data_IF_214680734532
#
_entry.id   IF_214680734532
#
_cell.length_a   1.000
_cell.length_b   1.000
_cell.length_c   1.000
_cell.angle_alpha   90.00
_cell.angle_beta   90.00
_cell.angle_gamma   90.00
#
_symmetry.space_group_name_H-M   'P 1'
#
loop_
_entity.id
_entity.type
_entity.pdbx_description
1 polymer ?
#
# COMPACT_ATOMS: atom_id res chain seq x y z
N UNK A 1 -78.08 2.38 60.24
CA UNK A 1 -76.66 2.39 59.76
C UNK A 1 -76.34 1.43 59.16
N UNK A 2 -76.63 1.18 57.40
CA UNK A 2 -75.98 -0.29 57.53
C UNK A 2 -74.38 -0.35 56.89
N UNK A 3 -74.04 -1.77 57.50
CA UNK A 3 -72.77 -1.86 57.96
C UNK A 3 -72.02 -2.49 56.16
N UNK A 4 -70.17 -2.58 56.46
CA UNK A 4 -69.81 -2.73 55.59
C UNK A 4 -70.00 -3.97 54.88
N UNK A 5 -70.78 -5.28 55.57
CA UNK A 5 -71.16 -6.35 55.17
C UNK A 5 -72.14 -6.14 54.25
N UNK A 6 -72.98 -5.25 54.29
CA UNK A 6 -74.56 -5.11 53.74
C UNK A 6 -73.93 -4.38 52.41
N UNK A 7 -73.23 -3.75 52.50
CA UNK A 7 -72.35 -2.75 51.58
C UNK A 7 -71.69 -3.86 50.36
N UNK A 8 -71.16 -4.93 50.68
CA UNK A 8 -70.34 -5.96 50.43
C UNK A 8 -71.51 -6.75 49.54
N UNK A 9 -72.44 -7.13 50.59
CA UNK A 9 -73.57 -8.35 49.73
C UNK A 9 -74.33 -7.31 48.19
N UNK A 10 -74.84 -6.26 48.56
CA UNK A 10 -75.41 -5.28 47.71
C UNK A 10 -74.30 -5.29 46.53
N UNK A 11 -72.96 -5.30 46.33
CA UNK A 11 -72.40 -4.87 44.97
C UNK A 11 -71.54 -6.21 44.88
N UNK A 12 -72.30 -7.39 45.73
CA UNK A 12 -72.16 -8.55 44.79
C UNK A 12 -73.11 -9.27 43.92
N UNK A 13 -74.47 -8.71 44.52
CA UNK A 13 -75.84 -8.86 43.77
C UNK A 13 -75.99 -8.59 43.11
N UNK A 14 -75.51 -6.95 42.40
CA UNK A 14 -75.01 -6.08 40.79
C UNK A 14 -74.28 -6.52 40.14
N UNK A 15 -73.57 -7.35 40.21
CA UNK A 15 -72.49 -7.96 39.43
C UNK A 15 -73.27 -8.88 38.49
N UNK A 16 -73.07 -8.27 36.95
CA UNK A 16 -73.62 -9.14 36.20
C UNK A 16 -73.51 -10.39 36.00
N UNK A 17 -74.11 -11.68 35.32
CA UNK A 17 -73.84 -13.25 35.41
C UNK A 17 -73.10 -13.32 34.14
N UNK A 18 -71.86 -12.71 34.03
CA UNK A 18 -70.97 -12.95 33.10
C UNK A 18 -70.33 -13.74 33.19
N UNK A 19 -70.69 -15.29 32.60
CA UNK A 19 -69.82 -16.41 32.77
C UNK A 19 -68.95 -15.92 31.43
N UNK A 20 -67.78 -15.80 31.33
CA UNK A 20 -66.91 -15.75 30.14
C UNK A 20 -67.29 -16.95 29.25
N UNK A 21 -67.76 -15.65 27.90
CA UNK A 21 -68.15 -16.98 27.26
C UNK A 21 -67.02 -18.22 26.74
N UNK A 22 -66.79 -19.26 26.66
CA UNK A 22 -66.00 -20.35 26.43
C UNK A 22 -65.37 -20.32 25.56
N UNK A 23 -66.10 -19.81 24.38
CA UNK A 23 -65.04 -19.43 22.96
C UNK A 23 -64.06 -18.44 23.25
N UNK A 24 -64.43 -17.05 24.33
CA UNK A 24 -63.63 -16.42 24.21
C UNK A 24 -62.31 -17.00 25.06
N UNK A 25 -62.17 -18.05 25.73
CA UNK A 25 -61.01 -19.10 26.15
C UNK A 25 -60.27 -19.76 25.30
N UNK A 26 -60.82 -20.19 24.26
CA UNK A 26 -60.18 -21.06 23.26
C UNK A 26 -59.95 -20.29 22.11
N UNK A 27 -60.61 -18.82 21.69
CA UNK A 27 -60.23 -18.08 21.02
C UNK A 27 -58.78 -17.16 21.69
N UNK A 28 -58.73 -16.93 22.37
CA UNK A 28 -57.74 -16.43 23.35
C UNK A 28 -56.42 -17.49 23.17
N UNK A 29 -57.16 -19.07 23.30
CA UNK A 29 -56.12 -19.87 22.84
C UNK A 29 -55.57 -20.08 21.64
N UNK A 30 -56.14 -20.09 20.90
CA UNK A 30 -56.18 -20.15 19.53
C UNK A 30 -55.11 -18.66 19.13
N UNK A 31 -55.20 -17.59 19.57
CA UNK A 31 -54.79 -16.48 19.46
C UNK A 31 -53.19 -16.79 20.25
N UNK A 32 -53.30 -17.05 21.49
CA UNK A 32 -51.79 -17.43 21.97
C UNK A 32 -50.88 -18.27 21.54
N UNK A 33 -51.35 -19.67 20.48
CA UNK A 33 -50.71 -19.87 19.93
C UNK A 33 -50.42 -19.87 18.29
N UNK A 34 -51.13 -19.08 17.84
CA UNK A 34 -51.11 -18.15 16.69
C UNK A 34 -49.09 -17.39 16.59
N UNK A 35 -49.49 -16.73 18.09
CA UNK A 35 -48.75 -15.50 18.52
C UNK A 35 -47.42 -16.57 18.60
N UNK A 36 -47.42 -17.55 18.94
CA UNK A 36 -46.00 -18.42 19.36
C UNK A 36 -45.56 -18.86 18.40
N UNK A 37 -46.49 -19.51 17.35
CA UNK A 37 -45.66 -20.23 15.79
C UNK A 37 -45.35 -19.25 15.24
N UNK A 38 -46.31 -18.07 14.88
CA UNK A 38 -45.92 -17.00 14.14
C UNK A 38 -44.32 -16.51 14.20
N UNK A 39 -44.42 -16.13 16.17
CA UNK A 39 -42.54 -15.48 16.38
C UNK A 39 -41.63 -16.63 16.18
N UNK A 40 -41.45 -17.97 16.17
CA UNK A 40 -40.77 -18.91 16.00
C UNK A 40 -40.69 -19.29 14.58
N UNK A 41 -41.44 -19.29 13.97
CA UNK A 41 -40.87 -19.05 11.99
C UNK A 41 -40.33 -17.73 11.93
N UNK A 42 -40.59 -16.84 12.17
CA UNK A 42 -40.18 -15.67 11.59
C UNK A 42 -38.37 -15.91 12.49
N UNK A 43 -38.18 -15.86 13.26
CA UNK A 43 -36.90 -16.11 13.97
C UNK A 43 -36.17 -16.98 13.22
N UNK A 44 -36.66 -18.43 13.13
CA UNK A 44 -36.07 -19.50 12.45
C UNK A 44 -35.64 -19.10 11.05
N UNK A 45 -36.30 -18.08 10.47
CA UNK A 45 -36.24 -17.92 9.42
C UNK A 45 -35.26 -16.74 9.04
N UNK A 46 -34.99 -15.63 9.98
CA UNK A 46 -33.95 -14.73 10.12
C UNK A 46 -32.74 -15.36 10.54
N UNK A 47 -32.41 -16.46 11.50
CA UNK A 47 -31.13 -17.30 11.58
C UNK A 47 -30.65 -18.52 10.70
N UNK A 48 -31.97 -18.86 9.71
CA UNK A 48 -31.44 -19.98 8.56
C UNK A 48 -30.77 -19.13 7.75
N UNK A 49 -31.34 -17.57 7.11
CA UNK A 49 -30.72 -16.68 6.67
C UNK A 49 -29.29 -15.92 6.82
N UNK A 50 -29.45 -15.73 7.71
CA UNK A 50 -27.77 -15.25 8.69
C UNK A 50 -27.38 -16.17 8.21
N UNK A 51 -27.40 -17.22 9.14
CA UNK A 51 -26.35 -18.47 8.79
C UNK A 51 -26.04 -19.25 7.49
N UNK A 52 -26.68 -18.15 6.19
CA UNK A 52 -26.75 -19.15 5.25
C UNK A 52 -25.67 -17.86 4.19
N UNK A 53 -25.63 -16.16 4.69
CA UNK A 53 -25.33 -15.46 4.54
C UNK A 53 -23.74 -15.71 4.82
N UNK A 54 -23.40 -16.23 6.38
CA UNK A 54 -22.43 -16.16 6.87
C UNK A 54 -21.56 -17.58 6.64
N UNK A 55 -22.29 -18.53 6.26
CA UNK A 55 -21.72 -19.89 5.46
C UNK A 55 -21.22 -19.54 4.34
N UNK A 56 -21.93 -18.69 3.39
CA UNK A 56 -21.16 -18.74 1.89
C UNK A 56 -19.91 -17.24 2.27
N UNK A 57 -19.90 -16.65 2.94
CA UNK A 57 -18.81 -16.27 2.76
C UNK A 57 -17.44 -16.86 3.51
N UNK A 58 -17.62 -17.77 4.83
CA UNK A 58 -16.51 -18.52 4.62
C UNK A 58 -16.34 -19.67 3.89
N UNK A 59 -16.86 -20.01 2.64
CA UNK A 59 -16.61 -20.80 1.85
C UNK A 59 -15.98 -20.30 0.46
N UNK A 60 -15.65 -19.62 0.53
CA UNK A 60 -14.51 -18.67 -0.37
C UNK A 60 -13.54 -18.20 0.14
N UNK A 61 -13.44 -18.37 1.51
CA UNK A 61 -11.63 -17.88 1.98
C UNK A 61 -10.58 -18.92 1.66
N UNK A 62 -11.23 -19.72 0.61
CA UNK A 62 -10.04 -20.70 -0.02
C UNK A 62 -9.25 -19.97 -1.02
N UNK A 63 -8.15 -19.14 0.33
CA UNK A 63 -6.74 -19.14 -0.12
C UNK A 63 -6.61 -20.42 0.79
N UNK A 64 -5.52 -21.24 0.28
CA UNK A 64 -4.77 -22.34 1.06
C UNK A 64 -4.01 -21.50 2.33
N UNK A 65 -4.48 -21.30 3.16
CA UNK A 65 -3.99 -20.29 4.94
C UNK A 65 -3.36 -21.93 4.95
N UNK A 66 -2.20 -22.27 4.70
CA UNK A 66 -1.27 -22.56 5.44
C UNK A 66 -0.43 -21.85 6.45
N UNK A 67 -0.39 -21.12 7.87
CA UNK A 67 0.33 -20.63 8.31
C UNK A 67 2.10 -21.13 7.78
N UNK A 68 2.83 -19.63 7.16
CA UNK A 68 4.06 -19.82 6.25
C UNK A 68 4.61 -20.65 7.98
N UNK A 69 5.25 -21.79 7.45
CA UNK A 69 6.11 -22.72 8.65
C UNK A 69 7.23 -21.45 9.43
N UNK A 70 7.14 -21.39 10.60
CA UNK A 70 7.77 -20.30 11.14
C UNK A 70 9.53 -20.39 11.21
N UNK A 71 9.80 -19.17 10.34
CA UNK A 71 11.32 -19.24 9.94
C UNK A 71 11.76 -19.86 8.45
N UNK A 72 10.31 -19.52 7.62
CA UNK A 72 10.71 -19.39 6.25
C UNK A 72 11.56 -18.30 5.84
N UNK A 73 12.59 -18.53 5.06
CA UNK A 73 13.14 -17.59 5.14
C UNK A 73 12.78 -15.95 3.92
N UNK A 74 13.16 -14.53 4.54
CA UNK A 74 12.79 -13.41 3.64
C UNK A 74 13.47 -13.90 2.01
N UNK A 75 12.47 -13.94 0.95
CA UNK A 75 12.47 -14.11 -0.40
C UNK A 75 11.46 -13.08 -1.15
N UNK A 76 11.90 -12.49 -2.61
CA UNK A 76 10.69 -12.24 -3.38
C UNK A 76 10.18 -13.27 -4.38
N UNK A 77 8.82 -13.09 -4.48
CA UNK A 77 8.08 -13.66 -5.29
C UNK A 77 8.12 -14.23 -6.16
N UNK A 78 8.13 -15.47 -7.31
CA UNK A 78 8.29 -15.42 -8.57
C UNK A 78 7.56 -14.70 -9.12
N UNK A 79 6.21 -14.45 -8.65
CA UNK A 79 4.83 -13.68 -9.37
C UNK A 79 4.40 -12.53 -8.65
N UNK A 80 4.55 -11.45 -8.76
CA UNK A 80 3.27 -10.20 -7.89
C UNK A 80 2.32 -9.62 -8.84
N UNK A 81 1.19 -9.82 -8.22
CA UNK A 81 -0.11 -9.83 -8.45
C UNK A 81 -0.49 -8.43 -8.47
N UNK A 82 -1.74 -8.03 -9.17
CA UNK A 82 -2.98 -7.12 -9.11
C UNK A 82 -3.35 -7.44 -7.65
N UNK A 83 -2.74 -6.43 -6.67
CA UNK A 83 -3.97 -6.21 -5.00
C UNK A 83 -5.65 -6.16 -5.85
N UNK A 84 -6.54 -6.94 -4.93
CA UNK A 84 -7.62 -6.29 -4.73
C UNK A 84 -8.01 -5.46 -4.21
N UNK A 85 -8.62 -4.66 -4.79
CA UNK A 85 -8.93 -3.59 -4.18
C UNK A 85 -9.48 -3.42 -2.74
N UNK A 86 -10.32 -4.42 -2.09
CA UNK A 86 -10.82 -4.98 -1.03
C UNK A 86 -9.79 -5.83 -0.17
N UNK A 87 -8.70 -5.86 0.02
CA UNK A 87 -7.60 -6.45 0.77
C UNK A 87 -7.74 -5.36 1.78
N UNK A 88 -7.38 -5.70 3.19
CA UNK A 88 -7.56 -5.56 4.74
C UNK A 88 -6.50 -4.25 4.26
N UNK A 89 -6.46 -3.31 5.55
CA UNK A 89 -4.87 -2.46 6.25
C UNK A 89 -4.75 -2.93 6.91
N UNK A 90 -2.95 -2.48 7.41
CA UNK A 90 -2.41 -2.88 8.62
C UNK A 90 -2.80 -2.69 9.69
N UNK A 91 -3.85 -1.40 9.56
CA UNK A 91 -4.50 -0.93 11.41
C UNK A 91 -5.03 -2.20 11.49
N UNK A 92 -6.30 -2.83 10.19
CA UNK A 92 -7.22 -3.89 10.51
C UNK A 92 -6.55 -5.28 10.91
N UNK A 93 -5.60 -5.75 10.60
CA UNK A 93 -4.88 -7.13 10.48
C UNK A 93 -3.48 -7.23 11.00
N UNK A 94 -2.89 -5.54 11.26
CA UNK A 94 -1.46 -5.87 11.66
C UNK A 94 -0.08 -5.52 10.84
N UNK A 95 0.71 -5.46 11.06
CA UNK A 95 2.33 -5.49 9.94
C UNK A 95 2.47 -6.75 9.66
N UNK A 96 2.65 -6.85 8.14
CA UNK A 96 3.18 -8.00 7.51
C UNK A 96 4.41 -7.92 7.41
N UNK A 97 5.30 -7.66 8.80
CA UNK A 97 6.60 -8.06 8.55
C UNK A 97 7.49 -7.31 7.26
N UNK A 98 8.77 -8.00 7.52
CA UNK A 98 9.59 -7.30 6.51
C UNK A 98 8.88 -7.99 5.22
N UNK A 99 8.97 -6.64 4.04
CA UNK A 99 8.14 -6.88 2.72
C UNK A 99 9.27 -7.22 1.38
N UNK A 100 8.77 -7.82 0.33
CA UNK A 100 9.68 -7.85 -0.67
C UNK A 100 9.32 -7.04 -1.64
N UNK A 101 8.21 -6.46 -1.75
CA UNK A 101 7.75 -5.52 -3.11
C UNK A 101 6.78 -4.52 -2.03
N UNK A 102 6.66 -3.36 -2.66
CA UNK A 102 5.61 -2.28 -2.85
C UNK A 102 4.60 -2.08 -4.38
N UNK A 103 3.66 -2.08 -4.12
CA UNK A 103 2.80 -2.08 -5.14
C UNK A 103 1.46 -1.12 -5.03
N UNK A 104 1.56 -0.01 -6.10
CA UNK A 104 0.70 0.93 -5.84
C UNK A 104 -1.03 0.25 -6.34
N UNK A 105 -2.02 0.37 -5.82
CA UNK A 105 -3.24 0.23 -6.44
C UNK A 105 -4.48 0.80 -6.05
N UNK A 106 -5.58 0.66 -6.77
CA UNK A 106 -6.93 1.02 -5.85
C UNK A 106 -7.43 0.44 -4.99
N UNK A 107 -7.37 0.94 -3.95
CA UNK A 107 -7.92 0.91 -2.73
C UNK A 107 -9.54 1.41 -2.62
N UNK A 108 -10.37 0.24 -2.03
CA UNK A 108 -12.11 0.65 -1.96
C UNK A 108 -12.29 0.67 -0.77
N UNK A 109 -12.95 1.88 -0.18
CA UNK A 109 -13.74 2.14 0.72
C UNK A 109 -14.98 1.72 0.67
N UNK A 110 -16.15 1.69 1.97
CA UNK A 110 -17.50 1.89 1.98
C UNK A 110 -18.12 2.95 1.17
N UNK A 111 -17.50 4.57 0.46
CA UNK A 111 -17.74 5.43 0.29
C UNK A 111 -17.27 5.86 -1.13
N UNK A 112 -16.25 4.97 -1.49
CA UNK A 112 -15.42 6.08 -2.30
C UNK A 112 -13.84 4.92 -2.88
N UNK A 113 -12.88 4.74 -3.58
CA UNK A 113 -11.89 4.79 -3.91
C UNK A 113 -10.99 5.28 -4.28
N UNK A 114 -9.81 5.23 -4.08
CA UNK A 114 -8.76 5.79 -3.83
C UNK A 114 -7.44 5.18 -4.22
N UNK A 115 -6.46 5.72 -5.00
CA UNK A 115 -5.04 4.85 -5.02
C UNK A 115 -4.57 4.60 -3.21
N UNK A 116 -3.87 3.69 -3.49
CA UNK A 116 -3.09 3.11 -1.85
C UNK A 116 -2.23 2.36 -1.88
N UNK A 117 -1.13 1.83 -1.18
CA UNK A 117 0.36 1.32 -1.31
C UNK A 117 0.17 -0.64 -0.85
N UNK A 118 -0.01 -1.58 -1.61
CA UNK A 118 -0.08 -2.71 -1.19
C UNK A 118 1.63 -3.09 -0.56
N UNK A 119 1.40 -4.03 0.57
CA UNK A 119 2.92 -4.63 0.82
C UNK A 119 3.05 -5.75 0.57
N UNK A 120 3.80 -6.67 0.04
CA UNK A 120 3.72 -8.32 -0.10
C UNK A 120 4.41 -8.40 0.78
N UNK A 121 4.45 -9.14 1.78
CA UNK A 121 5.38 -9.94 2.66
C UNK A 121 6.34 -11.22 2.21
N UNK A 122 7.98 -10.39 2.48
CA UNK A 122 9.01 -11.81 1.99
C UNK A 122 9.06 -12.99 2.55
N UNK A 123 7.98 -13.01 3.94
CA UNK A 123 8.32 -14.20 3.87
C UNK A 123 7.14 -15.15 4.20
N UNK A 124 5.75 -14.05 3.84
CA UNK A 124 4.53 -14.93 3.99
C UNK A 124 4.25 -14.93 2.25
N UNK A 125 4.18 -13.81 1.41
CA UNK A 125 3.58 -13.85 0.46
C UNK A 125 2.61 -13.01 0.17
N UNK A 126 1.62 -12.69 1.81
CA UNK A 126 0.47 -11.83 2.08
C UNK A 126 0.32 -10.68 1.53
N UNK A 127 -0.46 -10.22 0.93
CA UNK A 127 -0.74 -8.94 0.52
C UNK A 127 -1.45 -8.11 1.52
N UNK A 128 -1.91 -6.78 1.98
CA UNK A 128 -2.22 -5.89 2.84
C UNK A 128 -1.49 -4.83 2.07
N UNK A 129 -2.88 -3.86 2.21
CA UNK A 129 -2.85 -2.18 2.00
C UNK A 129 -2.11 -1.74 2.92
N UNK A 130 -1.23 -0.89 2.89
CA UNK A 130 -0.05 -0.21 4.39
C UNK A 130 -1.08 1.45 4.50
N UNK A 131 -1.29 1.36 5.87
CA UNK A 131 -2.28 2.48 6.73
C UNK A 131 -0.79 3.20 6.65
N UNK A 132 -0.72 4.38 5.55
CA UNK A 132 0.48 5.12 5.91
C UNK A 132 -0.19 6.48 6.39
N UNK A 133 -0.32 7.04 7.54
CA UNK A 133 -0.96 8.25 8.13
C UNK A 133 -0.75 9.44 7.58
N UNK A 134 -1.35 10.24 6.59
CA UNK A 134 -0.82 11.54 6.55
C UNK A 134 -0.22 11.16 4.90
N UNK A 135 -0.46 9.95 4.58
CA UNK A 135 0.47 9.98 3.15
C UNK A 135 -0.44 11.22 2.06
N UNK A 136 0.68 11.79 1.38
CA UNK A 136 0.19 12.90 0.23
C UNK A 136 -0.51 11.85 -0.67
N UNK A 137 -1.95 12.52 -1.51
CA UNK A 137 -2.30 12.09 -2.30
C UNK A 137 -2.18 12.30 -3.86
N UNK A 138 -1.10 12.63 -4.13
CA UNK A 138 -0.40 13.05 -5.07
C UNK A 138 1.16 11.53 -5.19
N UNK A 139 1.54 11.49 -3.83
CA UNK A 139 2.28 11.03 -3.75
C UNK A 139 2.68 9.35 -3.25
N UNK A 140 1.50 9.04 -3.78
CA UNK A 140 1.60 7.29 -3.66
C UNK A 140 2.20 6.95 -4.79
N UNK A 141 2.43 7.11 -5.47
CA UNK A 141 4.10 6.56 -6.38
C UNK A 141 5.14 7.58 -5.77
N UNK A 142 5.48 7.52 -5.00
CA UNK A 142 6.26 8.40 -4.28
C UNK A 142 7.07 7.72 -3.30
N UNK A 143 6.67 6.95 -2.91
CA UNK A 143 6.75 5.76 -1.69
C UNK A 143 8.08 4.90 -2.07
N UNK A 144 8.80 4.50 -0.73
CA UNK A 144 10.56 4.15 -1.39
C UNK A 144 10.29 3.15 -0.02
N UNK A 145 10.78 1.94 -0.73
CA UNK A 145 10.85 0.44 0.12
C UNK A 145 12.73 0.90 0.54
N UNK A 146 13.13 0.18 1.69
CA UNK A 146 13.96 -0.03 1.97
C UNK A 146 14.96 -1.16 1.48
N UNK A 147 16.43 -1.64 1.21
CA UNK A 147 16.68 -2.30 0.92
C UNK A 147 16.17 -3.80 1.06
N UNK A 148 16.70 -3.80 2.61
CA UNK A 148 16.06 -5.06 3.47
C UNK A 148 14.54 -5.40 3.15
N UNK A 149 13.85 -4.40 2.81
CA UNK A 149 12.56 -4.82 3.11
C UNK A 149 11.66 -4.35 4.26
N UNK A 150 12.61 -3.96 4.99
CA UNK A 150 11.54 -3.23 6.32
C UNK A 150 10.99 -2.18 6.48
N UNK A 151 11.15 -1.18 5.84
CA UNK A 151 11.30 0.10 6.31
C UNK A 151 10.50 0.47 4.73
N UNK A 152 9.70 1.61 4.76
CA UNK A 152 8.90 2.40 4.11
C UNK A 152 8.95 4.26 4.04
N UNK A 153 9.38 4.79 3.22
CA UNK A 153 9.82 6.22 3.04
C UNK A 153 8.64 6.69 2.26
N UNK A 154 7.80 8.13 2.77
CA UNK A 154 6.81 8.56 2.09
C UNK A 154 6.50 10.05 2.37
N UNK A 155 6.38 10.85 1.45
CA UNK A 155 5.95 12.50 2.05
C UNK A 155 4.44 12.40 2.50
N UNK A 156 4.50 13.22 3.69
CA UNK A 156 3.35 13.46 4.54
C UNK A 156 2.78 14.71 4.68
N UNK A 157 1.54 14.97 4.50
CA UNK A 157 0.55 16.22 4.47
C UNK A 157 -0.11 16.76 5.84
N UNK A 158 -0.45 17.68 6.44
CA UNK A 158 -0.07 18.53 7.56
C UNK A 158 -0.44 20.31 7.37
N UNK A 159 -0.48 20.39 8.49
CA UNK A 159 -0.49 22.35 9.17
C UNK A 159 0.56 22.91 8.51
N UNK A 160 0.43 24.08 7.86
CA UNK A 160 1.62 25.05 7.45
C UNK A 160 1.52 26.52 8.43
N UNK A 161 2.37 27.15 8.60
CA UNK A 161 2.31 28.44 9.29
C UNK A 161 1.31 29.63 8.80
N UNK A 162 1.09 29.39 7.56
CA UNK A 162 0.60 30.23 6.69
C UNK A 162 -0.72 29.45 5.73
N UNK A 163 -1.24 30.89 5.23
CA UNK A 163 -2.06 29.98 3.62
C UNK A 163 -1.18 29.24 3.02
N UNK A 164 -1.62 27.43 3.05
CA UNK A 164 -0.57 26.90 2.17
C UNK A 164 -0.80 27.38 0.42
N UNK A 165 0.08 26.64 0.11
CA UNK A 165 -0.13 26.92 -1.61
C UNK A 165 -0.94 25.77 -2.09
N UNK A 166 -0.98 24.33 -1.36
CA UNK A 166 -1.79 23.61 -2.07
C UNK A 166 -2.79 23.01 -1.10
N UNK A 167 -3.98 22.46 -1.61
CA UNK A 167 -5.25 21.77 -0.21
C UNK A 167 -4.96 20.76 0.62
N UNK A 168 -4.12 19.71 0.16
CA UNK A 168 -3.14 19.14 1.19
C UNK A 168 -1.45 19.39 0.91
N UNK A 169 -0.92 20.46 1.73
CA UNK A 169 0.43 20.52 1.89
C UNK A 169 1.03 19.48 2.10
N UNK A 170 2.44 18.99 1.96
CA UNK A 170 3.33 18.15 2.09
C UNK A 170 4.23 18.94 3.29
N UNK A 171 4.97 18.66 4.22
CA UNK A 171 5.30 18.81 5.65
C UNK A 171 6.27 18.27 6.25
N UNK A 172 6.63 17.07 5.40
CA UNK A 172 7.95 16.27 6.49
C UNK A 172 7.66 15.07 5.54
N UNK A 173 8.83 14.59 6.07
CA UNK A 173 8.87 13.00 5.26
C UNK A 173 8.49 11.94 6.56
N UNK A 174 7.68 11.24 6.62
CA UNK A 174 7.87 10.00 7.61
C UNK A 174 8.28 8.30 6.99
N UNK A 175 8.47 7.70 8.36
CA UNK A 175 9.09 6.28 7.63
C UNK A 175 8.20 5.67 8.01
N UNK A 176 7.77 4.35 7.64
CA UNK A 176 6.82 3.24 8.28
C UNK A 176 7.67 2.09 8.53
N UNK A 177 7.39 1.43 9.82
CA UNK A 177 8.47 -0.09 10.37
C UNK A 177 7.36 -0.68 9.59
N UNK A 178 7.68 -1.53 8.58
CA UNK A 178 6.63 -2.99 8.30
C UNK A 178 6.23 -4.24 9.07
N UNK A 179 7.43 -4.00 10.31
CA UNK A 179 7.13 -5.33 10.83
C UNK A 179 6.74 -4.98 12.31
N UNK A 180 7.02 -3.44 12.63
CA UNK A 180 6.05 -3.21 13.87
C UNK A 180 4.90 -2.68 13.40
N UNK A 181 4.38 -2.03 12.51
CA UNK A 181 3.36 -1.00 12.32
C UNK A 181 4.14 0.47 12.88
N UNK A 182 4.90 1.20 13.27
CA UNK A 182 5.16 2.26 14.14
C UNK A 182 5.60 3.35 12.91
N UNK A 183 5.18 4.55 12.98
CA UNK A 183 5.99 5.49 11.91
C UNK A 183 6.50 6.92 13.03
N UNK A 184 7.51 6.85 12.17
CA UNK A 184 8.26 7.87 12.60
C UNK A 184 7.90 9.29 11.43
N UNK A 185 8.25 10.50 12.36
CA UNK A 185 7.85 11.79 11.22
C UNK A 185 9.05 12.54 11.40
N UNK A 186 9.47 13.07 10.30
CA UNK A 186 10.79 14.35 10.41
C UNK A 186 9.83 15.43 9.78
N UNK A 187 9.28 16.29 10.68
CA UNK A 187 9.32 17.49 10.13
C UNK A 187 9.53 18.42 10.26
N UNK A 188 9.55 19.26 9.00
CA UNK A 188 10.77 20.25 8.30
C UNK A 188 10.14 22.14 8.73
N UNK A 189 9.02 21.86 8.88
CA UNK A 189 8.10 22.77 9.52
C UNK A 189 8.04 24.02 8.25
N UNK A 190 7.07 24.14 7.88
CA UNK A 190 7.19 24.95 6.20
C UNK A 190 5.87 26.36 6.28
N UNK A 191 5.63 27.29 5.59
CA UNK A 191 5.02 28.02 5.84
C UNK A 191 3.78 27.95 4.96
N UNK A 192 4.23 27.45 3.72
CA UNK A 192 3.28 27.28 2.81
C UNK A 192 2.82 25.66 1.87
N UNK A 193 3.70 25.03 2.97
CA UNK A 193 4.15 23.85 2.36
C UNK A 193 5.40 23.37 1.59
N UNK A 194 5.79 22.39 0.87
CA UNK A 194 7.04 21.78 0.46
C UNK A 194 6.64 21.22 -1.01
N UNK A 195 7.77 21.87 -1.80
CA UNK A 195 7.76 21.09 -2.89
C UNK A 195 8.60 19.56 -2.62
N UNK A 196 7.85 18.80 -2.62
CA UNK A 196 7.88 17.38 -2.43
C UNK A 196 9.44 16.81 -3.58
N UNK A 197 10.06 16.10 -3.28
CA UNK A 197 11.21 15.88 -4.14
C UNK A 197 11.16 14.40 -4.41
N UNK A 198 13.06 14.12 -4.76
CA UNK A 198 13.36 12.63 -4.39
C UNK A 198 12.97 11.80 -3.07
N UNK A 199 12.98 11.05 -2.50
CA UNK A 199 12.91 10.03 -1.62
C UNK A 199 13.92 8.64 -2.07
N UNK A 200 15.21 8.53 -1.47
CA UNK A 200 16.16 7.35 -1.60
C UNK A 200 16.53 6.56 -0.86
N UNK A 201 16.28 5.44 -0.61
CA UNK A 201 16.90 4.77 1.02
C UNK A 201 18.47 4.19 0.47
N UNK A 202 19.62 4.99 0.97
CA UNK A 202 21.16 4.61 0.51
C UNK A 202 21.82 3.22 1.27
N UNK A 203 20.69 2.74 2.45
CA UNK A 203 21.12 1.64 2.61
C UNK A 203 19.60 1.19 3.47
N UNK A 204 19.72 0.58 4.51
CA UNK A 204 18.64 -0.06 4.96
C UNK A 204 18.37 0.83 6.36
N UNK A 205 19.35 1.43 6.77
CA UNK A 205 18.95 2.41 7.44
C UNK A 205 19.25 4.25 7.29
N UNK A 206 19.43 4.72 6.13
CA UNK A 206 19.96 5.85 5.80
C UNK A 206 19.05 6.39 4.73
N UNK A 207 17.94 7.27 4.98
CA UNK A 207 17.27 7.76 4.10
C UNK A 207 17.98 9.31 3.19
N UNK A 208 18.09 8.90 2.27
CA UNK A 208 18.84 10.23 1.72
C UNK A 208 17.58 11.22 0.93
N UNK A 209 16.86 12.46 0.68
CA UNK A 209 16.37 12.95 0.50
C UNK A 209 16.06 14.60 -0.06
N UNK A 210 15.80 15.28 -1.39
CA UNK A 210 15.71 16.59 -0.77
C UNK A 210 13.97 17.20 -1.24
N UNK A 211 13.88 18.77 -1.24
CA UNK A 211 12.47 18.74 -1.12
C UNK A 211 13.16 20.74 -1.76
N UNK A 212 12.13 21.47 -1.98
CA UNK A 212 11.87 22.87 -1.13
C UNK A 212 10.83 23.58 -0.71
N UNK A 213 10.89 24.76 -0.77
CA UNK A 213 9.46 24.84 0.34
C UNK A 213 9.04 26.51 -0.30
N UNK A 214 8.23 26.30 -0.57
CA UNK A 214 6.60 27.61 -1.17
C UNK A 214 7.33 28.98 -0.87
N UNK A 215 7.13 29.98 -1.24
CA UNK A 215 7.53 31.07 -0.93
C UNK A 215 5.92 31.63 -0.87
N UNK A 216 4.85 31.50 -1.17
CA UNK A 216 3.60 32.56 -1.07
C UNK A 216 2.47 31.45 -1.26
N UNK A 217 1.46 31.54 -0.29
CA UNK A 217 0.48 30.39 -0.48
C UNK A 217 -0.63 30.88 -1.71
N UNK A 218 -1.65 30.12 -1.53
CA UNK A 218 -3.13 30.07 -2.36
C UNK A 218 -3.73 31.93 -2.69
N UNK A 219 -3.55 31.96 -1.70
CA UNK A 219 -3.90 33.63 -1.55
C UNK A 219 -2.67 34.43 -2.14
N UNK A 220 -1.64 34.14 -2.48
CA UNK A 220 -0.53 35.34 -3.24
C UNK A 220 -0.56 35.77 -4.43
N UNK A 221 0.05 36.62 -4.71
CA UNK A 221 0.05 36.93 -6.86
C UNK A 221 0.46 36.00 -7.27
N UNK A 222 -0.75 35.33 -8.27
CA UNK A 222 -0.88 33.95 -9.07
C UNK A 222 0.44 33.84 -9.90
N UNK A 223 1.45 35.08 -10.28
CA UNK A 223 2.92 35.03 -10.65
C UNK A 223 3.70 34.71 -9.53
N UNK A 224 3.57 34.24 -8.20
CA UNK A 224 4.32 33.67 -7.12
C UNK A 224 4.03 32.38 -6.67
N UNK A 225 2.63 31.79 -6.95
CA UNK A 225 2.09 30.39 -7.11
C UNK A 225 3.17 29.57 -7.49
N UNK A 226 3.47 28.38 -7.41
CA UNK A 226 4.29 27.34 -7.72
C UNK A 226 5.98 27.92 -7.51
N UNK A 227 6.28 29.02 -6.71
CA UNK A 227 7.92 29.56 -6.70
C UNK A 227 8.37 29.29 -5.30
N UNK A 228 9.39 28.34 -5.09
CA UNK A 228 10.01 28.39 -3.95
C UNK A 228 11.52 28.11 -4.46
N UNK A 229 12.06 27.83 -3.18
CA UNK A 229 13.48 27.87 -2.85
C UNK A 229 13.48 25.96 -2.32
N UNK A 230 14.56 25.58 -2.93
CA UNK A 230 15.11 24.31 -2.65
C UNK A 230 16.15 24.54 -1.42
N UNK A 231 16.04 23.42 -0.41
CA UNK A 231 16.84 23.26 0.61
C UNK A 231 18.21 22.10 0.05
N UNK A 232 18.20 21.35 -1.13
CA UNK A 232 19.46 20.58 -0.96
C UNK A 232 18.94 19.03 -0.61
N UNK A 233 20.26 18.16 -0.43
CA UNK A 233 19.45 17.00 -0.47
C UNK A 233 20.09 16.85 1.09
N UNK A 234 19.30 16.01 1.59
CA UNK A 234 19.33 15.61 3.31
C UNK A 234 19.62 14.38 3.15
N UNK A 235 19.91 13.88 4.58
CA UNK A 235 20.55 12.63 5.00
C UNK A 235 19.90 12.39 5.99
N UNK A 236 19.17 11.38 6.42
CA UNK A 236 17.92 11.07 7.57
C UNK A 236 18.57 9.59 8.21
N UNK A 237 18.63 9.06 9.77
CA UNK A 237 18.53 8.07 9.85
C UNK A 237 17.26 7.47 11.26
N UNK A 238 16.50 7.18 10.65
CA UNK A 238 15.54 6.84 11.77
C UNK A 238 15.66 6.33 12.71
N UNK A 239 15.21 6.11 13.77
CA UNK A 239 14.85 5.21 15.24
C UNK A 239 16.04 5.90 16.14
N UNK A 240 17.15 6.35 15.31
CA UNK A 240 18.40 6.46 16.28
C UNK A 240 18.39 8.08 16.58
N UNK A 241 17.71 8.98 16.71
CA UNK A 241 17.02 10.23 17.30
C UNK A 241 18.53 11.30 16.74
N UNK A 242 18.81 11.10 15.89
CA UNK A 242 19.21 12.17 14.66
C UNK A 242 19.14 12.90 13.89
N UNK A 243 19.43 14.29 14.12
CA UNK A 243 19.05 15.02 13.70
C UNK A 243 19.54 14.89 12.06
N UNK A 244 18.44 15.13 10.96
CA UNK A 244 18.54 14.98 9.70
C UNK A 244 19.98 16.32 9.23
N UNK A 245 20.79 15.39 8.35
CA UNK A 245 21.92 16.60 7.75
C UNK A 245 21.75 16.68 6.84
N UNK A 246 22.27 18.28 5.99
CA UNK A 246 22.44 18.92 4.61
C UNK A 246 24.01 17.69 4.67
N UNK A 247 23.57 17.32 3.37
CA UNK A 247 24.92 16.80 2.83
C UNK A 247 25.55 17.74 1.83
N UNK A 248 26.57 18.42 2.54
CA UNK A 248 27.19 19.80 2.05
C UNK A 248 27.95 19.56 1.13
N UNK A 249 28.26 18.31 0.31
CA UNK A 249 29.25 18.63 -1.20
C UNK A 249 28.08 18.31 -2.40
N UNK A 250 26.95 18.63 -1.80
CA UNK A 250 26.30 18.53 -2.75
C UNK A 250 25.39 19.77 -3.59
N UNK A 251 24.83 20.32 -4.54
CA UNK A 251 24.36 21.22 -5.06
C UNK A 251 23.08 21.22 -4.32
N UNK A 252 22.27 22.35 -4.53
CA UNK A 252 21.18 22.78 -4.35
C UNK A 252 20.07 22.44 -5.22
N UNK A 253 20.48 21.64 -6.29
CA UNK A 253 19.82 21.01 -7.54
C UNK A 253 20.46 19.82 -7.80
N UNK A 254 21.35 19.41 -6.88
CA UNK A 254 21.62 17.95 -7.47
C UNK A 254 20.48 17.03 -6.81
N UNK A 255 20.43 15.71 -7.06
CA UNK A 255 19.34 14.53 -6.92
C UNK A 255 19.94 13.66 -7.07
N UNK A 256 19.35 11.90 -6.65
CA UNK A 256 19.53 10.90 -6.53
C UNK A 256 19.43 10.39 -7.71
N UNK A 257 20.15 10.05 -8.81
CA UNK A 257 19.58 9.28 -9.88
C UNK A 257 19.69 7.46 -9.56
N UNK A 258 20.41 7.22 -8.62
CA UNK A 258 20.05 5.59 -8.20
C UNK A 258 21.04 5.33 -6.49
N UNK A 259 21.08 4.14 -6.50
CA UNK A 259 21.50 3.57 -4.89
C UNK A 259 21.73 2.47 -5.43
N UNK A 260 22.96 1.78 -4.56
CA UNK A 260 23.62 0.84 -4.37
C UNK A 260 22.74 -0.30 -3.24
N UNK A 261 21.70 0.70 -2.32
CA UNK A 261 21.70 -0.15 -1.38
C UNK A 261 22.29 -0.52 -0.45
N UNK A 262 23.60 0.17 -0.40
CA UNK A 262 24.83 -0.20 0.50
C UNK A 262 25.45 0.89 1.18
N UNK A 263 25.25 2.26 0.74
CA UNK A 263 25.78 3.36 1.08
C UNK A 263 26.67 4.46 0.15
N UNK A 264 26.04 3.31 -1.10
CA UNK A 264 26.93 4.32 -2.27
C UNK A 264 24.86 5.29 -2.96
N UNK A 265 25.43 6.01 -3.78
CA UNK A 265 24.63 7.28 -4.45
C UNK A 265 25.32 7.44 -5.64
N UNK A 266 24.14 7.91 -6.41
CA UNK A 266 24.55 8.51 -8.12
C UNK A 266 24.02 9.54 -7.80
N UNK A 267 24.23 10.72 -7.70
CA UNK A 267 23.40 11.82 -7.72
C UNK A 267 23.40 12.42 -9.51
N UNK A 268 22.95 12.81 -10.22
CA UNK A 268 22.52 14.04 -11.11
C UNK A 268 22.62 15.14 -10.96
N UNK A 269 23.91 15.98 -11.73
CA UNK A 269 23.69 17.32 -11.32
C UNK A 269 24.00 18.07 -12.93
N UNK A 270 23.63 19.38 -12.71
CA UNK A 270 22.81 19.51 -14.29
C UNK A 270 24.42 19.78 -15.08
N UNK A 271 25.50 19.55 -14.87
CA UNK A 271 26.60 19.10 -16.07
C UNK A 271 26.94 17.70 -16.20
N UNK A 272 26.91 16.90 -15.29
CA UNK A 272 27.41 15.62 -14.78
C UNK A 272 26.84 14.88 -13.82
N UNK A 273 27.33 13.73 -13.70
CA UNK A 273 26.80 12.56 -12.21
C UNK A 273 27.67 12.61 -11.42
N UNK A 274 27.47 12.05 -10.06
CA UNK A 274 28.65 11.61 -9.02
C UNK A 274 28.43 10.41 -8.12
N UNK A 275 29.70 9.88 -7.76
CA UNK A 275 29.15 8.78 -7.28
C UNK A 275 29.64 9.01 -5.75
N UNK A 276 28.25 9.34 -5.02
CA UNK A 276 28.32 9.84 -2.58
C UNK A 276 28.77 8.32 -2.54
N UNK A 277 29.78 8.39 -1.61
CA UNK A 277 29.89 6.89 -0.72
C UNK A 277 29.84 8.17 0.38
N UNK A 278 28.66 7.54 1.52
CA UNK A 278 27.85 7.63 3.00
C UNK A 278 29.16 7.83 3.80
N UNK A 279 29.82 6.92 3.79
CA UNK A 279 30.95 6.53 5.20
C UNK A 279 32.35 7.84 4.99
N UNK A 280 32.39 8.43 3.64
CA UNK A 280 33.59 9.11 3.25
C UNK A 280 32.56 10.61 3.58
N UNK A 281 31.41 10.82 3.28
CA UNK A 281 30.09 11.83 3.00
C UNK A 281 30.96 12.92 2.06
N UNK A 282 31.95 12.42 1.01
CA UNK A 282 32.47 13.17 -0.22
C UNK A 282 32.11 12.47 -1.54
N UNK A 283 32.22 13.50 -2.82
CA UNK A 283 31.95 12.66 -3.77
C UNK A 283 33.33 12.30 -4.22
N UNK A 284 33.30 10.61 -4.33
CA UNK A 284 34.26 9.62 -4.83
C UNK A 284 34.33 9.61 -6.37
N UNK A 285 33.82 10.05 -7.13
CA UNK A 285 34.22 10.31 -8.70
C UNK A 285 32.83 10.66 -9.01
N UNK A 286 33.37 12.00 -10.23
CA UNK A 286 32.35 12.73 -10.83
C UNK A 286 32.25 12.02 -12.47
N UNK A 287 31.37 12.10 -13.29
CA UNK A 287 31.57 11.15 -14.51
C UNK A 287 30.14 11.85 -15.37
N UNK A 288 30.45 11.30 -17.27
CA UNK A 288 29.64 11.93 -17.94
C UNK A 288 29.12 9.88 -18.38
N UNK A 289 27.56 10.30 -18.57
CA UNK A 289 26.85 9.11 -18.88
C UNK A 289 26.49 9.44 -20.19
N UNK A 290 27.41 8.77 -21.36
CA UNK A 290 26.42 8.80 -22.62
C UNK A 290 25.21 7.94 -23.00
N UNK A 291 24.20 9.21 -23.45
CA UNK A 291 23.01 9.05 -24.16
C UNK A 291 21.94 8.09 -22.70
N UNK A 292 21.64 8.15 -21.95
CA UNK A 292 20.81 8.99 -21.03
C UNK A 292 19.90 9.36 -21.52
N UNK A 293 18.56 8.83 -21.52
CA UNK A 293 17.00 9.51 -20.85
C UNK A 293 17.29 10.05 -19.88
N UNK A 294 16.68 11.25 -19.00
CA UNK A 294 16.74 11.92 -17.80
C UNK A 294 15.29 11.06 -17.00
N UNK A 295 14.76 9.80 -17.26
CA UNK A 295 13.87 8.95 -16.69
C UNK A 295 14.03 7.09 -17.22
N UNK A 296 15.18 7.28 -17.08
CA UNK A 296 16.72 5.72 -17.18
C UNK A 296 17.11 5.48 -16.08
N UNK A 297 16.71 4.54 -15.29
CA UNK A 297 16.79 4.41 -14.17
C UNK A 297 18.44 3.54 -14.45
N UNK A 298 19.37 4.01 -13.30
CA UNK A 298 20.71 3.38 -13.26
C UNK A 298 20.90 2.54 -11.90
N UNK A 299 21.39 1.13 -12.93
CA UNK A 299 22.10 0.61 -11.18
C UNK A 299 23.15 0.86 -11.15
N UNK A 300 23.95 1.47 -9.95
CA UNK A 300 25.28 1.57 -9.56
C UNK A 300 25.59 0.07 -8.55
N UNK A 301 26.87 -0.35 -8.43
CA UNK A 301 27.61 -1.24 -7.94
C UNK A 301 28.09 -0.72 -6.39
N UNK A 302 27.72 -2.07 -5.57
CA UNK A 302 28.55 -1.83 -3.97
C UNK A 302 29.83 -1.02 -4.07
N UNK A 303 30.17 -1.20 -5.20
CA UNK A 303 32.09 -0.07 -4.96
C UNK A 303 31.93 0.87 -5.57
N UNK A 304 30.92 1.48 -6.15
CA UNK A 304 30.72 2.84 -7.12
C UNK A 304 31.56 2.78 -8.16
N UNK A 305 31.75 1.77 -8.64
CA UNK A 305 32.95 1.60 -9.67
C UNK A 305 32.48 1.20 -11.18
N UNK A 306 31.27 0.86 -11.23
CA UNK A 306 30.33 0.44 -12.20
C UNK A 306 29.26 0.70 -12.13
N UNK A 307 28.44 1.21 -13.70
CA UNK A 307 27.11 1.10 -13.77
C UNK A 307 26.50 0.26 -14.76
N UNK A 308 25.29 0.61 -14.34
CA UNK A 308 24.10 -0.51 -15.44
C UNK A 308 23.11 0.15 -16.29
N UNK A 309 22.80 0.36 -17.16
CA UNK A 309 21.69 1.64 -17.87
C UNK A 309 21.15 0.92 -18.99
N UNK A 310 19.80 0.94 -19.24
CA UNK A 310 19.27 1.30 -20.59
C UNK A 310 19.49 2.03 -21.70
N UNK A 311 20.80 1.71 -22.85
CA UNK A 311 21.43 2.96 -23.36
C UNK A 311 20.25 3.34 -24.96
N UNK A 312 20.24 4.54 -24.54
CA UNK A 312 19.02 4.81 -26.32
C UNK A 312 18.24 6.07 -26.42
N UNK A 313 17.10 6.10 -27.02
CA UNK A 313 16.53 7.39 -27.14
C UNK A 313 15.26 7.21 -26.58
N UNK A 314 14.62 5.89 -26.61
CA UNK A 314 13.19 4.96 -26.45
C UNK A 314 13.62 4.06 -25.55
N UNK A 315 12.57 4.10 -24.70
CA UNK A 315 12.35 2.18 -24.09
C UNK A 315 11.45 1.16 -24.71
N UNK A 316 11.87 0.12 -24.88
CA UNK A 316 13.44 -0.49 -24.23
C UNK A 316 14.78 -0.42 -25.49
N UNK A 317 15.61 -0.77 -24.66
CA UNK A 317 17.10 -0.34 -25.27
C UNK A 317 17.90 -1.84 -24.90
N UNK A 318 18.71 -2.27 -25.25
CA UNK A 318 19.78 -2.51 -24.99
C UNK A 318 20.47 -2.45 -23.51
N UNK A 319 20.82 -3.34 -22.61
CA UNK A 319 21.35 -3.12 -21.08
C UNK A 319 22.86 -2.79 -21.55
N UNK A 320 23.26 -1.68 -20.99
CA UNK A 320 24.50 -1.62 -21.30
C UNK A 320 25.34 -1.58 -19.98
N UNK A 321 26.53 -1.50 -19.41
CA UNK A 321 27.34 -1.97 -18.69
C UNK A 321 28.93 -0.89 -18.98
N UNK A 322 29.25 -0.36 -18.03
CA UNK A 322 30.55 0.66 -17.95
C UNK A 322 31.20 0.87 -16.58
N UNK A 323 32.37 1.06 -16.82
CA UNK A 323 32.99 1.52 -15.71
C UNK A 323 33.43 3.02 -15.44
N UNK A 324 33.07 3.11 -13.79
CA UNK A 324 32.84 4.92 -13.76
C UNK A 324 34.39 5.23 -13.12
N UNK A 325 34.85 6.61 -13.21
CA UNK A 325 35.89 6.93 -13.67
C UNK A 325 36.25 8.78 -13.59
N UNK A 326 36.81 9.12 -12.74
CA UNK A 326 36.76 10.61 -12.18
C UNK A 326 36.72 11.22 -13.66
N UNK A 327 36.45 12.46 -13.43
CA UNK A 327 36.69 13.37 -14.92
C UNK A 327 36.00 12.79 -16.24
N UNK A 328 35.77 11.09 -16.68
CA UNK A 328 36.05 10.50 -17.66
C UNK A 328 34.10 10.45 -18.30
N UNK A 329 33.97 10.06 -19.70
CA UNK A 329 32.92 9.37 -19.99
C UNK A 329 33.06 8.32 -20.37
N UNK A 330 32.17 7.53 -19.54
CA UNK A 330 31.50 6.49 -19.25
C UNK A 330 31.59 5.52 -20.62
N UNK A 331 32.87 4.45 -20.83
CA UNK A 331 32.71 3.58 -21.46
C UNK A 331 32.45 2.49 -21.76
N UNK A 332 30.94 2.06 -22.36
CA UNK A 332 30.30 1.05 -22.09
C UNK A 332 30.19 -0.20 -22.85
N UNK A 333 29.96 -1.09 -22.51
CA UNK A 333 29.78 -2.67 -23.43
C UNK A 333 28.50 -2.40 -23.27
N UNK A 334 27.45 -3.11 -24.49
CA UNK A 334 26.29 -3.68 -24.79
C UNK A 334 26.06 -5.24 -24.24
N UNK A 335 25.90 -5.50 -23.48
CA UNK A 335 24.88 -6.88 -22.92
C UNK A 335 24.70 -7.22 -24.08
N UNK A 336 24.93 -8.53 -24.60
CA UNK A 336 23.89 -9.27 -25.29
C UNK A 336 22.78 -9.98 -25.64
N UNK A 337 22.05 -9.69 -26.49
CA UNK A 337 20.59 -10.64 -26.07
C UNK A 337 19.47 -9.73 -25.08
N UNK A 338 19.96 -8.51 -24.70
CA UNK A 338 19.29 -7.30 -23.83
C UNK A 338 18.26 -6.53 -24.39
N UNK A 339 18.16 -6.46 -25.69
CA UNK A 339 17.55 -5.55 -26.55
C UNK A 339 16.49 -5.05 -26.05
N UNK A 340 15.99 -5.06 -24.93
CA UNK A 340 13.98 -5.58 -24.59
C UNK A 340 14.11 -5.02 -22.92
N UNK A 341 15.50 -4.23 -22.70
CA UNK A 341 15.38 -3.86 -21.52
C UNK A 341 14.72 -2.58 -21.47
N UNK A 342 13.81 -2.14 -20.39
CA UNK A 342 13.27 -1.28 -20.09
C UNK A 342 14.12 -0.13 -18.69
N UNK A 343 14.46 -0.82 -17.73
CA UNK A 343 15.02 -0.40 -16.84
C UNK A 343 16.28 -1.24 -16.10
N UNK A 344 17.26 -0.39 -15.81
CA UNK A 344 18.03 -1.62 -14.68
C UNK A 344 17.75 -1.11 -13.25
N UNK A 345 17.07 -2.43 -12.27
CA UNK A 345 17.39 -1.73 -11.13
C UNK A 345 18.19 -2.10 -9.68
N UNK A 346 19.28 -3.08 -9.44
CA UNK A 346 20.20 -2.82 -8.66
C UNK A 346 20.85 -4.12 -9.45
N UNK A 347 22.36 -4.17 -8.70
CA UNK A 347 23.23 -5.33 -8.91
C UNK A 347 22.73 -6.51 -8.01
N UNK A 348 22.88 -7.06 -8.74
CA UNK A 348 22.79 -8.69 -7.86
C UNK A 348 23.96 -9.13 -7.09
N UNK A 349 25.04 -9.11 -7.35
CA UNK A 349 26.19 -9.61 -6.71
C UNK A 349 27.41 -8.65 -8.14
N UNK A 350 28.47 -9.17 -8.02
CA UNK A 350 29.54 -8.58 -9.05
C UNK A 350 29.44 -8.96 -10.41
N UNK A 351 28.51 -9.90 -11.36
CA UNK A 351 28.49 -10.52 -12.71
C UNK A 351 26.88 -10.10 -12.66
N UNK A 352 26.06 -10.13 -11.96
CA UNK A 352 24.50 -10.14 -12.65
C UNK A 352 24.10 -8.73 -12.05
N UNK A 353 22.88 -8.34 -12.76
CA UNK A 353 22.33 -6.92 -12.63
C UNK A 353 20.95 -6.91 -12.90
N UNK A 354 20.06 -7.06 -11.92
CA UNK A 354 18.37 -6.97 -12.06
C UNK A 354 17.88 -6.00 -13.29
N UNK A 355 17.25 -6.82 -14.23
CA UNK A 355 17.17 -5.59 -15.16
C UNK A 355 15.19 -6.24 -15.09
N UNK A 356 14.38 -5.15 -15.82
CA UNK A 356 13.25 -4.93 -16.24
C UNK A 356 13.14 -4.94 -17.71
N UNK A 357 12.49 -6.08 -18.33
CA UNK A 357 12.10 -6.39 -19.33
C UNK A 357 10.68 -7.01 -19.79
N UNK A 358 10.55 -6.66 -21.08
CA UNK A 358 9.62 -6.78 -21.80
C UNK A 358 9.05 -8.32 -22.69
N UNK A 359 8.83 -9.27 -21.93
CA UNK A 359 8.64 -10.79 -21.87
C UNK A 359 8.08 -10.79 -23.38
N UNK A 360 8.59 -12.04 -24.13
CA UNK A 360 8.16 -12.66 -25.47
C UNK A 360 7.48 -13.39 -25.98
N UNK A 361 6.22 -13.10 -25.25
CA UNK A 361 5.01 -13.92 -25.99
C UNK A 361 3.89 -13.26 -25.03
N UNK A 362 3.82 -12.37 -23.89
CA UNK A 362 2.54 -12.01 -23.80
C UNK A 362 1.41 -11.07 -24.64
N UNK A 363 0.48 -11.51 -24.65
CA UNK A 363 -0.62 -10.74 -25.29
C UNK A 363 -0.80 -9.37 -24.84
N UNK A 364 -0.57 -9.03 -23.72
CA UNK A 364 -0.73 -7.82 -23.04
C UNK A 364 1.15 -7.17 -22.84
N UNK A 365 0.91 -5.83 -22.33
CA UNK A 365 2.58 -5.08 -21.70
C UNK A 365 3.12 -5.97 -20.62
N UNK A 366 3.28 -7.67 -20.85
CA UNK A 366 4.05 -7.92 -20.17
C UNK A 366 5.48 -7.75 -19.72
N UNK A 367 5.47 -7.40 -18.42
CA UNK A 367 6.80 -7.28 -18.11
C UNK A 367 7.52 -8.58 -17.07
N UNK A 368 8.75 -8.78 -16.82
CA UNK A 368 9.73 -9.75 -15.91
C UNK A 368 10.96 -8.78 -15.62
N UNK A 369 11.05 -9.13 -14.21
CA UNK A 369 12.61 -8.99 -13.83
C UNK A 369 13.40 -9.87 -14.12
N UNK A 370 14.34 -9.66 -14.37
CA UNK A 370 15.17 -10.91 -14.82
C UNK A 370 16.73 -10.55 -14.18
N UNK A 371 17.69 -11.70 -13.77
CA UNK A 371 19.08 -11.89 -13.32
C UNK A 371 19.72 -11.69 -14.75
N UNK A 372 20.75 -10.66 -14.90
CA UNK A 372 21.43 -10.04 -16.13
C UNK A 372 22.91 -10.51 -16.21
N UNK A 373 23.80 -11.98 -16.06
CA UNK A 373 25.15 -11.57 -16.33
C UNK A 373 25.32 -10.78 -17.44
N UNK A 374 26.19 -9.49 -17.22
CA UNK A 374 26.76 -8.56 -18.05
C UNK A 374 28.19 -9.19 -18.84
N UNK A 375 28.40 -10.01 -18.92
CA UNK A 375 29.43 -10.91 -19.30
C UNK A 375 28.96 -11.82 -20.38
N UNK A 376 28.21 -12.86 -20.16
CA UNK A 376 27.42 -13.63 -20.93
C UNK A 376 25.97 -13.08 -21.64
N UNK A 377 25.46 -12.57 -21.35
CA UNK A 377 24.31 -12.50 -21.46
C UNK A 377 22.83 -12.85 -20.94
N UNK A 378 22.93 -14.67 -20.34
CA UNK A 378 21.98 -15.08 -19.51
C UNK A 378 21.31 -14.11 -18.21
N UNK A 379 20.44 -14.28 -18.13
CA UNK A 379 19.14 -13.85 -18.50
C UNK A 379 18.56 -15.36 -17.62
N UNK A 380 18.71 -15.45 -16.54
CA UNK A 380 17.23 -15.91 -15.56
C UNK A 380 16.11 -14.82 -15.20
N UNK A 381 14.68 -15.54 -15.17
CA UNK A 381 13.85 -14.48 -15.24
C UNK A 381 13.59 -14.77 -13.24
N UNK A 382 13.30 -13.56 -12.72
CA UNK A 382 13.40 -13.49 -11.42
C UNK A 382 11.75 -13.32 -10.84
N UNK A 383 10.79 -12.79 -10.94
CA UNK A 383 9.53 -11.99 -10.93
C UNK A 383 9.10 -11.87 -12.46
N UNK A 384 7.47 -11.98 -12.20
CA UNK A 384 6.93 -11.42 -12.92
C UNK A 384 5.61 -10.53 -12.62
N UNK A 385 5.42 -9.68 -14.04
CA UNK A 385 4.20 -8.95 -13.74
C UNK A 385 3.32 -8.99 -14.77
N UNK A 386 2.13 -10.18 -14.27
CA UNK A 386 1.19 -10.44 -15.13
C UNK A 386 0.40 -9.62 -15.51
N UNK A 387 -0.20 -8.22 -16.04
CA UNK A 387 -0.63 -7.72 -17.10
C UNK A 387 -0.97 -6.19 -16.03
N UNK A 388 -0.08 -5.89 -15.40
CA UNK A 388 0.56 -4.42 -14.94
C UNK A 388 1.61 -4.33 -15.45
N UNK A 389 1.68 -2.40 -14.93
CA UNK A 389 2.83 -1.90 -15.39
C UNK A 389 4.19 -1.85 -14.40
N UNK A 390 5.18 -2.16 -14.67
CA UNK A 390 6.98 -1.96 -13.82
C UNK A 390 6.31 -0.64 -13.19
N UNK A 391 5.81 -0.72 -11.56
CA UNK A 391 6.09 0.57 -11.07
C UNK A 391 6.19 0.61 -9.47
N UNK A 392 6.56 -0.59 -9.25
CA UNK A 392 6.68 -1.38 -8.09
C UNK A 392 8.16 -1.62 -7.46
N UNK A 393 8.18 -0.92 -6.02
CA UNK A 393 9.11 -0.74 -5.39
C UNK A 393 9.54 -2.36 -4.71
N UNK A 394 10.81 -2.84 -4.88
CA UNK A 394 11.44 -3.74 -4.53
C UNK A 394 12.84 -3.97 -3.36
N UNK A 395 12.57 -4.67 -1.97
CA UNK A 395 13.30 -4.98 -1.54
C UNK A 395 15.13 -5.73 -2.30
N UNK A 396 15.44 -4.53 -2.48
CA UNK A 396 17.03 -4.88 -3.36
C UNK A 396 17.89 -5.82 -3.19
N UNK A 397 17.88 -6.00 -1.82
CA UNK A 397 18.70 -6.87 -0.94
C UNK A 397 18.10 -8.79 -1.28
N UNK A 398 16.56 -8.36 -1.07
CA UNK A 398 16.15 -10.05 -1.58
C UNK A 398 16.65 -10.44 -3.21
N UNK A 399 17.00 -9.72 -4.02
CA UNK A 399 17.48 -9.87 -5.31
C UNK A 399 18.41 -11.19 -5.47
N UNK A 400 19.19 -11.06 -4.72
CA UNK A 400 20.53 -12.42 -4.71
C UNK A 400 20.08 -13.47 -3.72
N UNK A 401 18.80 -13.72 -3.16
CA UNK A 401 18.12 -14.74 -2.80
C UNK A 401 16.97 -15.31 -3.47
N UNK A 402 17.15 -17.14 -3.40
CA UNK A 402 16.19 -17.60 -4.67
C UNK A 402 14.76 -16.96 -4.77
N UNK A 403 14.58 -16.54 -5.79
CA UNK A 403 12.90 -16.40 -5.95
C UNK A 403 11.98 -17.22 -5.35
N UNK A 404 10.86 -17.15 -4.85
CA UNK A 404 10.03 -18.69 -4.22
C UNK A 404 8.27 -18.66 -4.62
N UNK A 405 8.07 -19.64 -5.20
CA UNK A 405 6.50 -19.71 -5.40
C UNK A 405 5.72 -19.07 -3.80
N UNK A 406 5.10 -18.14 -4.41
CA UNK A 406 4.09 -17.61 -3.32
C UNK A 406 2.68 -18.04 -3.16
N UNK A 407 1.40 -18.20 -2.54
CA UNK A 407 0.15 -18.27 -3.27
C UNK A 407 -0.17 -16.75 -3.80
N UNK A 408 -1.43 -16.93 -4.55
CA UNK A 408 -2.12 -16.09 -5.16
C UNK A 408 -2.81 -15.43 -3.83
N UNK A 409 -2.61 -13.70 -3.70
CA UNK A 409 -3.12 -12.93 -2.96
C UNK A 409 -5.03 -13.48 -2.83
N UNK A 410 -5.53 -13.24 -1.91
CA UNK A 410 -6.75 -13.57 -1.77
C UNK A 410 -7.85 -12.19 -2.45
N UNK A 411 -8.87 -12.71 -2.84
CA UNK A 411 -9.88 -11.41 -3.83
C UNK A 411 -10.77 -11.59 -2.91
N UNK A 412 -11.05 -10.82 -1.65
CA UNK A 412 -12.32 -10.91 -1.07
C UNK A 412 -13.21 -10.07 -1.55
N UNK A 413 -14.77 -10.39 -0.95
CA UNK A 413 -15.98 -9.42 -1.97
C UNK A 413 -15.42 -8.33 -1.20
N UNK A 414 -16.45 -7.06 -2.37
CA UNK A 414 -17.07 -5.92 -1.90
C UNK A 414 -17.91 -6.34 -0.60
N UNK A 415 -17.60 -5.90 0.45
CA UNK A 415 -18.24 -6.14 1.97
C UNK A 415 -19.69 -5.24 1.81
N UNK A 416 -19.99 -4.28 0.95
CA UNK A 416 -21.49 -3.45 0.63
C UNK A 416 -22.32 -4.97 0.11
N UNK A 417 -21.87 -5.93 -0.46
CA UNK A 417 -22.25 -7.27 -1.20
C UNK A 417 -22.98 -7.82 0.13
N UNK A 418 -22.52 -8.29 1.12
CA UNK A 418 -23.08 -9.51 2.01
C UNK A 418 -23.80 -8.58 2.79
N UNK A 419 -23.43 -6.81 3.45
CA UNK A 419 -23.89 -6.11 4.13
C UNK A 419 -25.41 -6.05 3.18
N UNK A 420 -25.63 -5.34 2.13
CA UNK A 420 -26.96 -5.35 1.33
C UNK A 420 -27.90 -6.69 1.46
N UNK A 421 -27.19 -8.04 1.17
CA UNK A 421 -28.13 -8.67 1.40
C UNK A 421 -28.58 -9.40 2.69
N UNK A 422 -27.51 -8.95 3.92
CA UNK A 422 -27.95 -8.86 5.47
C UNK A 422 -29.31 -7.18 5.97
N UNK A 423 -29.56 -6.26 5.03
CA UNK A 423 -30.26 -5.39 4.95
C UNK A 423 -31.48 -6.01 4.81
N UNK A 424 -31.53 -6.37 3.10
CA UNK A 424 -32.36 -6.68 2.47
C UNK A 424 -33.45 -8.19 3.37
N UNK A 425 -32.48 -9.13 4.06
CA UNK A 425 -33.15 -9.86 4.84
C UNK A 425 -33.66 -9.29 6.22
N UNK A 426 -33.10 -8.13 6.86
CA UNK A 426 -33.38 -7.72 8.13
C UNK A 426 -34.83 -6.98 7.94
N UNK A 427 -34.84 -6.46 6.62
CA UNK A 427 -36.40 -5.59 6.12
C UNK A 427 -37.65 -6.23 5.85
N UNK A 428 -37.08 -7.96 5.26
CA UNK A 428 -38.50 -8.75 4.43
C UNK A 428 -38.66 -9.53 5.70
N UNK A 429 -37.93 -9.63 6.80
CA UNK A 429 -38.14 -10.01 8.32
C UNK A 429 -39.28 -9.08 8.79
N UNK A 430 -38.68 -8.07 8.69
CA UNK A 430 -39.53 -6.61 8.96
C UNK A 430 -40.90 -6.81 8.79
N UNK A 431 -40.99 -6.45 7.11
CA UNK A 431 -42.28 -6.67 6.47
C UNK A 431 -43.47 -7.72 7.11
N UNK A 432 -42.50 -9.62 6.71
CA UNK A 432 -43.20 -10.45 7.69
C UNK A 432 -43.91 -10.03 8.94
N UNK A 433 -43.07 -9.49 9.84
CA UNK A 433 -43.59 -9.59 11.11
C UNK A 433 -44.89 -7.96 11.11
N UNK A 434 -44.67 -6.71 10.47
CA UNK A 434 -45.39 -5.95 10.01
C UNK A 434 -46.89 -6.91 8.87
N UNK A 435 -46.69 -7.72 8.12
CA UNK A 435 -48.11 -8.32 7.74
C UNK A 435 -48.62 -9.13 9.03
N UNK A 436 -48.04 -9.94 9.52
CA UNK A 436 -47.97 -11.18 10.47
C UNK A 436 -48.76 -10.22 11.50
N UNK A 437 -48.12 -9.13 11.93
CA UNK A 437 -48.96 -7.76 13.08
C UNK A 437 -50.12 -7.47 12.53
N UNK A 438 -50.43 -6.80 11.06
CA UNK A 438 -51.72 -6.29 10.65
C UNK A 438 -52.95 -7.44 10.25
N UNK A 439 -52.46 -8.92 9.91
CA UNK A 439 -52.93 -9.98 10.09
C UNK A 439 -53.81 -10.49 11.47
N UNK A 440 -53.04 -10.18 12.46
CA UNK A 440 -53.46 -10.37 13.75
C UNK A 440 -54.32 -9.79 14.63
N UNK A 441 -53.94 -7.98 14.39
CA UNK A 441 -54.67 -7.05 15.13
C UNK A 441 -56.35 -7.41 14.24
N UNK A 442 -57.24 -7.21 15.23
CA UNK A 442 -58.73 -7.44 15.02
C UNK A 442 -58.95 -5.97 14.22
#
# INVERSE_FOLDING_TARGET
MSTLHDRLVDLAQDAPPALPDPALWDVARGYHRRRRVGTLVAVSATVLVLGLVGGLGWLRTDGDIRPAAPGTAPALPTQIWEPSPWLPGTDDEGPLGQLAALVTAERRGWTGSDLGVAGISATTGEYRFLDLPDLDDGGVGEVELAPDGRRVAYWYVGETRQTPQEDSPVVGVAVYDATTGEVERMPVGTDHGLMAGELTWADDERLAFDYGQYWTGSDGPTRRQGVGKMAGLWLWTPADGTEPQLLGATGLSDSVDASSGTGVLVLDRSSDRAVLDLDSAEPARSFLQPGSMGTSYTAIDPTGTRIAWPRGRRNPNDLHVGEVREGETVESTAVEGTERTYDAVAWIDADHVAAVRRDRGAATSGFALHAVDVRSGEQEELVRFPGWGYSDQLATHLLATPTVERPHPPNPWDPRIPATFAGLVLLFGAMLLLDWRRRVRP
#
